data_IF_179963897569
#
_entry.id   IF_179963897569
#
_cell.length_a   1.000
_cell.length_b   1.000
_cell.length_c   1.000
_cell.angle_alpha   90.00
_cell.angle_beta   90.00
_cell.angle_gamma   90.00
#
_symmetry.space_group_name_H-M   'P 1'
#
loop_
_entity.id
_entity.type
_entity.pdbx_description
1 polymer ?
#
# COMPACT_ATOMS: atom_id res chain seq x y z
N UNK A 1 -36.81 -16.62 51.92
CA UNK A 1 -35.73 -15.28 51.17
C UNK A 1 -35.43 -15.63 50.05
N UNK A 2 -36.09 -15.00 48.90
CA UNK A 2 -35.68 -15.10 47.44
C UNK A 2 -34.61 -14.23 46.97
N UNK A 3 -33.57 -14.92 46.45
CA UNK A 3 -32.30 -14.61 46.23
C UNK A 3 -32.69 -13.79 44.72
N UNK A 4 -32.24 -13.18 44.42
CA UNK A 4 -32.62 -11.81 42.88
C UNK A 4 -30.87 -11.99 42.46
N UNK A 5 -31.04 -12.83 41.43
CA UNK A 5 -29.56 -13.22 40.32
C UNK A 5 -30.07 -12.07 39.68
N UNK A 6 -29.04 -10.70 39.67
CA UNK A 6 -28.67 -9.65 38.47
C UNK A 6 -27.83 -10.33 37.42
N UNK A 7 -28.46 -10.56 36.60
CA UNK A 7 -27.57 -10.58 35.20
C UNK A 7 -26.84 -9.72 34.59
N UNK A 8 -26.01 -8.75 34.55
CA UNK A 8 -25.54 -8.12 34.24
C UNK A 8 -25.08 -8.25 32.76
N UNK A 9 -25.79 -8.06 31.56
CA UNK A 9 -25.54 -8.58 30.21
C UNK A 9 -24.27 -7.32 29.52
N UNK A 10 -22.89 -7.83 29.76
CA UNK A 10 -22.18 -6.62 29.23
C UNK A 10 -22.58 -6.49 27.70
N UNK A 11 -22.92 -5.19 27.13
CA UNK A 11 -22.67 -4.87 25.77
C UNK A 11 -21.50 -4.78 25.42
N UNK A 12 -20.75 -5.58 24.69
CA UNK A 12 -19.60 -5.29 24.17
C UNK A 12 -19.85 -4.85 22.78
N UNK A 13 -19.38 -3.45 23.15
CA UNK A 13 -19.44 -2.66 21.77
C UNK A 13 -18.38 -2.54 21.15
N UNK A 14 -18.41 -3.06 20.11
CA UNK A 14 -17.08 -3.56 19.07
C UNK A 14 -17.01 -2.34 18.47
N UNK A 15 -16.15 -1.62 18.93
CA UNK A 15 -15.51 -0.42 18.47
C UNK A 15 -15.26 -0.46 16.94
N UNK A 16 -15.59 -0.04 16.12
CA UNK A 16 -15.00 0.00 14.79
C UNK A 16 -14.30 1.00 14.87
N UNK A 17 -12.72 0.13 14.58
CA UNK A 17 -11.63 0.64 14.15
C UNK A 17 -11.75 2.04 13.07
N UNK A 18 -11.54 2.88 13.27
CA UNK A 18 -11.61 3.98 11.93
C UNK A 18 -10.43 4.02 10.76
N UNK A 19 -10.29 3.33 10.26
CA UNK A 19 -9.29 3.42 8.89
C UNK A 19 -8.72 4.82 8.68
N UNK A 20 -7.69 4.92 9.59
CA UNK A 20 -7.08 6.51 8.94
C UNK A 20 -6.57 6.30 7.37
N UNK A 21 -6.20 7.62 7.02
CA UNK A 21 -5.43 7.39 5.62
C UNK A 21 -3.71 6.81 5.66
N UNK A 22 -3.23 6.65 7.54
CA UNK A 22 -1.87 6.12 7.54
C UNK A 22 -2.12 4.44 7.16
N UNK A 23 -3.39 4.07 8.07
CA UNK A 23 -3.99 2.50 8.02
C UNK A 23 -3.92 2.15 6.64
N UNK A 24 -4.18 2.60 5.74
CA UNK A 24 -3.95 2.25 3.80
C UNK A 24 -2.63 2.19 3.64
N UNK A 25 -1.71 2.62 4.06
CA UNK A 25 -0.05 1.87 3.77
C UNK A 25 0.48 1.03 4.81
N UNK A 26 0.14 1.03 5.88
CA UNK A 26 0.41 0.22 6.71
C UNK A 26 -1.02 -0.87 7.28
N UNK A 27 -1.55 -1.89 6.76
CA UNK A 27 -2.50 -2.49 7.43
C UNK A 27 -1.98 -3.10 8.67
N UNK A 28 -3.01 -2.41 9.97
CA UNK A 28 -2.36 -2.76 11.33
C UNK A 28 -3.04 -4.34 11.99
N UNK A 29 -3.85 -5.11 10.89
CA UNK A 29 -4.18 -6.26 10.78
C UNK A 29 -3.70 -7.24 10.48
N UNK A 30 -3.34 -8.14 10.97
CA UNK A 30 -2.96 -9.61 10.49
C UNK A 30 -3.45 -10.11 9.92
N UNK A 31 -3.24 -10.49 8.56
CA UNK A 31 -3.56 -11.00 7.36
C UNK A 31 -2.52 -12.22 6.51
N UNK A 32 -2.88 -13.33 5.98
CA UNK A 32 -2.32 -14.07 5.67
C UNK A 32 -2.27 -13.69 3.95
N UNK A 33 -2.95 -12.69 3.71
CA UNK A 33 -2.82 -12.30 2.42
C UNK A 33 -1.73 -11.11 2.22
N UNK A 34 -0.89 -11.19 1.37
CA UNK A 34 0.09 -10.43 0.59
C UNK A 34 0.50 -10.13 -0.63
N UNK A 35 0.60 -9.20 -1.01
CA UNK A 35 1.10 -8.25 -2.01
C UNK A 35 2.29 -8.16 -2.28
N UNK A 36 3.04 -8.25 -2.69
CA UNK A 36 4.40 -7.24 -3.38
C UNK A 36 4.37 -6.40 -4.69
N UNK A 37 4.79 -5.44 -4.77
CA UNK A 37 5.05 -4.82 -6.00
C UNK A 37 6.40 -4.30 -5.82
N UNK A 38 6.98 -4.29 -7.07
CA UNK A 38 8.66 -3.90 -7.68
C UNK A 38 8.44 -3.25 -8.73
N UNK A 39 9.51 -2.46 -8.86
CA UNK A 39 10.00 -2.08 -10.23
C UNK A 39 11.19 -2.57 -10.74
N UNK A 40 11.20 -3.03 -12.82
CA UNK A 40 12.29 -3.74 -13.08
C UNK A 40 13.82 -3.62 -12.42
N UNK A 41 14.13 -2.33 -12.45
CA UNK A 41 15.49 -1.60 -11.37
C UNK A 41 15.90 -2.02 -10.22
N UNK A 42 14.45 -2.21 -9.14
CA UNK A 42 14.81 -2.85 -7.98
C UNK A 42 13.56 -3.63 -7.38
N UNK A 43 14.15 -5.07 -7.88
CA UNK A 43 13.49 -6.56 -7.53
C UNK A 43 13.64 -6.53 -5.73
N UNK A 44 14.31 -5.97 -5.48
CA UNK A 44 14.44 -6.17 -3.85
C UNK A 44 14.25 -5.07 -2.50
N UNK A 45 13.51 -4.29 -3.31
CA UNK A 45 12.85 -3.07 -3.09
C UNK A 45 14.01 -1.79 -1.93
N UNK A 46 14.71 -1.90 -2.54
CA UNK A 46 15.84 -0.92 -1.69
C UNK A 46 15.53 0.36 -1.68
N UNK A 47 14.33 0.79 -3.09
CA UNK A 47 14.45 2.39 -3.04
C UNK A 47 15.33 3.31 -3.85
N UNK A 48 16.48 2.21 -4.23
CA UNK A 48 17.34 2.72 -5.20
C UNK A 48 17.10 2.97 -6.85
N UNK A 49 16.24 2.51 -7.14
CA UNK A 49 15.31 2.75 -8.82
C UNK A 49 15.72 4.06 -9.11
N UNK A 50 16.79 4.34 -9.94
CA UNK A 50 16.58 5.89 -11.06
C UNK A 50 15.85 5.46 -12.29
N UNK A 51 15.39 6.39 -12.73
CA UNK A 51 15.19 6.51 -14.24
C UNK A 51 14.59 7.93 -14.70
N UNK A 52 14.88 8.17 -16.01
CA UNK A 52 15.16 9.03 -16.57
C UNK A 52 14.03 9.50 -17.11
N UNK A 53 13.84 10.82 -17.39
CA UNK A 53 12.53 10.99 -18.38
C UNK A 53 12.78 10.59 -19.63
N UNK A 54 11.29 10.04 -20.36
CA UNK A 54 11.52 9.43 -21.19
C UNK A 54 12.32 7.75 -21.64
N UNK A 55 12.69 7.19 -20.65
CA UNK A 55 12.71 5.87 -20.14
C UNK A 55 11.58 4.83 -20.00
N UNK A 56 11.53 3.97 -20.41
CA UNK A 56 10.78 2.81 -19.99
C UNK A 56 10.93 2.37 -18.73
N UNK A 57 9.30 2.06 -18.05
CA UNK A 57 9.35 1.13 -16.78
C UNK A 57 8.63 0.36 -16.72
N UNK A 58 8.86 -0.76 -15.74
CA UNK A 58 8.48 -2.30 -15.98
C UNK A 58 8.00 -2.41 -14.20
N UNK A 59 6.48 -2.69 -14.11
CA UNK A 59 6.34 -2.89 -13.14
C UNK A 59 5.75 -4.03 -12.51
N UNK A 60 5.59 -4.82 -11.66
CA UNK A 60 5.30 -6.22 -11.25
C UNK A 60 4.92 -6.10 -10.26
N UNK A 61 3.99 -7.14 -10.44
CA UNK A 61 3.25 -7.21 -8.83
C UNK A 61 3.03 -8.80 -8.45
N UNK A 62 2.68 -9.50 -7.09
CA UNK A 62 2.58 -10.97 -6.77
C UNK A 62 1.87 -10.90 -5.76
N UNK A 63 0.70 -11.89 -5.67
CA UNK A 63 0.10 -11.77 -4.61
C UNK A 63 0.42 -13.62 -4.29
N UNK A 64 0.36 -14.11 -2.98
CA UNK A 64 0.72 -14.75 -2.31
C UNK A 64 -1.01 -15.91 -2.11
N UNK A 65 -1.98 -15.45 -2.58
CA UNK A 65 -3.86 -16.21 -2.74
C UNK A 65 -4.38 -15.06 -3.62
N UNK A 66 -5.29 -15.91 -4.48
CA UNK A 66 -6.06 -14.75 -5.56
C UNK A 66 -6.57 -14.11 -4.55
N UNK A 67 -6.42 -13.31 -5.38
CA UNK A 67 -7.23 -11.55 -5.20
C UNK A 67 -7.34 -10.35 -6.27
N UNK A 68 -7.61 -9.28 -5.90
CA UNK A 68 -8.33 -8.37 -6.71
C UNK A 68 -7.29 -7.47 -6.41
N UNK A 69 -6.56 -6.86 -7.43
CA UNK A 69 -5.16 -5.88 -7.19
C UNK A 69 -5.36 -4.85 -8.24
N UNK A 70 -5.36 -3.44 -7.16
CA UNK A 70 -6.01 -2.39 -7.57
C UNK A 70 -4.27 -1.39 -7.75
N UNK A 71 -3.65 -0.73 -8.82
CA UNK A 71 -2.48 -0.25 -8.48
C UNK A 71 -2.59 1.65 -9.16
N UNK A 72 -1.51 2.51 -8.62
CA UNK A 72 -1.57 3.69 -8.81
C UNK A 72 -0.22 4.02 -8.88
N UNK A 73 0.11 4.69 -9.87
CA UNK A 73 1.41 5.60 -9.47
C UNK A 73 1.38 6.64 -9.19
N UNK A 74 1.96 7.37 -8.13
CA UNK A 74 1.74 8.68 -7.73
C UNK A 74 3.19 9.33 -7.80
N UNK A 75 3.21 10.54 -8.46
CA UNK A 75 4.16 11.27 -9.14
C UNK A 75 4.45 12.06 -8.32
N UNK A 76 6.08 12.24 -8.08
CA UNK A 76 6.39 13.53 -7.60
C UNK A 76 5.71 15.10 -7.44
N UNK A 77 4.71 15.08 -8.17
CA UNK A 77 4.24 16.53 -8.47
C UNK A 77 2.62 16.21 -7.94
N UNK A 78 1.91 15.02 -6.93
CA UNK A 78 1.20 14.71 -6.35
C UNK A 78 0.48 13.53 -7.54
N UNK A 79 0.22 14.04 -9.08
CA UNK A 79 -0.40 13.33 -9.95
C UNK A 79 -0.34 11.97 -9.96
N UNK A 80 -1.91 11.41 -10.06
CA UNK A 80 -1.62 9.71 -10.31
C UNK A 80 -2.25 9.20 -11.19
N UNK A 81 -1.91 7.97 -11.86
CA UNK A 81 -1.97 7.45 -12.82
C UNK A 81 -2.12 6.09 -12.44
N UNK A 82 -3.21 5.37 -13.13
CA UNK A 82 -3.74 4.19 -12.56
C UNK A 82 -3.59 3.09 -13.36
N UNK A 83 -2.53 1.90 -12.66
CA UNK A 83 -1.76 1.10 -13.62
C UNK A 83 -2.52 0.09 -13.63
N UNK A 84 -3.53 -0.54 -12.77
CA UNK A 84 -4.52 -1.53 -12.75
C UNK A 84 -5.60 -1.27 -12.07
N UNK A 85 -6.93 -1.51 -12.30
CA UNK A 85 -6.91 -1.28 -13.83
C UNK A 85 -6.83 -0.50 -14.75
N UNK A 86 -6.56 -0.24 -16.11
CA UNK A 86 -6.25 0.59 -17.03
C UNK A 86 -7.31 0.27 -18.36
N UNK A 87 -7.34 1.85 -18.87
CA UNK A 87 -8.20 1.44 -20.43
C UNK A 87 -7.61 0.17 -21.36
N UNK A 88 -6.29 -0.35 -21.10
CA UNK A 88 -6.03 -1.55 -21.91
C UNK A 88 -5.83 -3.06 -21.23
N UNK A 89 -6.08 -2.85 -19.48
CA UNK A 89 -6.03 -3.91 -18.89
C UNK A 89 -7.08 -3.71 -17.56
N UNK A 90 -8.14 -3.97 -18.01
CA UNK A 90 -9.87 -4.26 -17.46
C UNK A 90 -9.52 -5.32 -15.90
N UNK A 91 -8.74 -6.52 -16.03
CA UNK A 91 -8.98 -7.54 -15.41
C UNK A 91 -7.58 -6.89 -14.58
N UNK A 92 -8.23 -7.48 -13.06
CA UNK A 92 -7.22 -7.04 -11.77
C UNK A 92 -7.45 -7.86 -11.19
N UNK A 93 -7.94 -9.01 -11.60
CA UNK A 93 -7.78 -10.41 -10.64
C UNK A 93 -6.62 -11.15 -10.86
N UNK A 94 -5.55 -11.44 -9.89
CA UNK A 94 -4.57 -12.46 -10.06
C UNK A 94 -4.90 -13.68 -8.94
N UNK A 95 -4.02 -14.99 -9.57
CA UNK A 95 -4.16 -16.04 -8.98
C UNK A 95 -2.97 -16.09 -7.90
N UNK A 96 -3.22 -17.01 -7.29
CA UNK A 96 -2.28 -17.42 -6.21
C UNK A 96 -0.83 -17.59 -6.35
N UNK A 97 0.12 -16.79 -6.03
CA UNK A 97 1.32 -17.18 -6.79
C UNK A 97 1.97 -16.46 -8.46
N UNK A 98 0.93 -16.09 -8.50
CA UNK A 98 1.13 -15.41 -10.23
C UNK A 98 1.96 -13.82 -9.58
N UNK A 99 2.77 -13.68 -10.72
CA UNK A 99 3.30 -12.35 -11.15
C UNK A 99 3.24 -12.33 -12.18
N UNK A 100 2.91 -10.87 -12.27
CA UNK A 100 2.51 -10.13 -13.09
C UNK A 100 3.44 -9.10 -13.75
N UNK A 101 3.20 -8.82 -15.05
CA UNK A 101 4.34 -7.58 -15.40
C UNK A 101 3.63 -6.64 -16.00
N UNK A 102 3.97 -5.46 -16.48
CA UNK A 102 3.46 -4.39 -16.33
C UNK A 102 4.08 -3.43 -17.09
N UNK A 103 3.77 -2.95 -18.35
CA UNK A 103 3.34 -3.50 -19.54
C UNK A 103 3.72 -5.17 -19.67
N UNK A 104 2.04 -6.33 -19.90
CA UNK A 104 2.91 -7.53 -20.54
C UNK A 104 3.66 -7.74 -21.11
N UNK A 105 3.61 -8.62 -21.14
CA UNK A 105 5.35 -9.06 -22.44
C UNK A 105 4.71 -9.11 -24.09
N UNK A 106 4.98 -8.21 -25.15
CA UNK A 106 3.87 -8.15 -26.13
C UNK A 106 3.01 -6.84 -26.40
N UNK A 107 2.93 -6.09 -25.26
CA UNK A 107 1.91 -5.27 -25.13
C UNK A 107 2.03 -3.62 -26.34
N UNK A 108 0.91 -3.54 -27.18
CA UNK A 108 0.75 -2.30 -27.91
C UNK A 108 1.47 -0.73 -27.22
N UNK A 109 2.01 -1.10 -25.92
CA UNK A 109 2.00 0.10 -25.21
C UNK A 109 2.91 -0.56 -24.19
N UNK A 110 3.67 1.19 -24.09
CA UNK A 110 4.74 1.13 -22.42
C UNK A 110 4.49 1.98 -21.75
N UNK A 111 5.05 1.65 -20.52
CA UNK A 111 4.86 2.96 -19.25
C UNK A 111 6.03 3.82 -19.67
N UNK A 112 6.07 5.04 -19.63
CA UNK A 112 7.46 5.85 -20.05
C UNK A 112 6.87 7.34 -19.15
N UNK A 113 8.36 7.67 -18.33
CA UNK A 113 8.43 8.30 -17.14
C UNK A 113 7.90 9.55 -17.92
N UNK A 114 7.22 10.21 -17.78
CA UNK A 114 7.06 11.73 -18.02
C UNK A 114 7.95 12.78 -17.16
N UNK A 115 8.24 12.49 -15.81
CA UNK A 115 8.09 13.84 -14.50
C UNK A 115 7.49 14.33 -14.11
N UNK A 116 7.37 15.26 -13.34
CA UNK A 116 8.51 16.01 -13.02
C UNK A 116 9.80 15.24 -12.27
N UNK A 117 11.06 15.52 -12.07
CA UNK A 117 12.33 14.53 -11.14
C UNK A 117 11.65 14.94 -9.74
N UNK A 118 11.86 13.63 -9.16
CA UNK A 118 11.43 13.76 -8.01
C UNK A 118 11.10 12.18 -7.09
N UNK A 119 10.79 11.74 -6.45
CA UNK A 119 9.95 10.54 -5.92
C UNK A 119 8.59 10.09 -6.03
N UNK A 120 8.77 9.18 -6.95
CA UNK A 120 8.11 8.23 -7.77
C UNK A 120 7.16 7.57 -6.25
N UNK A 121 5.92 7.22 -6.59
CA UNK A 121 5.43 5.90 -5.53
C UNK A 121 4.60 5.03 -6.47
N UNK A 122 4.56 3.45 -6.22
CA UNK A 122 3.79 2.52 -6.73
C UNK A 122 2.74 2.05 -5.23
N UNK A 123 1.66 2.00 -5.34
CA UNK A 123 0.55 1.62 -4.52
C UNK A 123 0.23 0.28 -4.94
N UNK A 124 0.25 -0.27 -4.60
CA UNK A 124 -0.45 -2.01 -4.89
C UNK A 124 -1.27 -2.17 -3.49
N UNK A 125 -2.72 -2.30 -3.84
CA UNK A 125 -3.89 -2.62 -2.94
C UNK A 125 -4.04 -4.36 -3.21
N UNK A 126 -4.51 -5.33 -2.69
CA UNK A 126 -4.87 -6.53 -2.79
C UNK A 126 -6.01 -6.45 -1.87
N UNK A 127 -7.04 -7.58 -2.65
CA UNK A 127 -8.39 -7.69 -1.53
C UNK A 127 -8.76 -8.95 -2.43
N UNK A 128 -9.48 -9.84 -1.64
CA UNK A 128 -10.05 -10.86 -1.44
C UNK A 128 -11.50 -10.42 -2.17
N UNK A 129 -11.98 -9.52 -2.27
CA UNK A 129 -13.34 -9.40 -2.78
C UNK A 129 -12.96 -7.78 -3.58
N UNK A 130 -14.15 -7.63 -4.45
CA UNK A 130 -13.76 -6.81 -5.60
C UNK A 130 -14.23 -5.13 -4.68
N UNK A 131 -13.17 -3.82 -5.05
CA UNK A 131 -13.57 -2.89 -4.26
C UNK A 131 -14.15 -1.97 -5.31
N UNK A 132 -15.19 -1.27 -4.68
CA UNK A 132 -15.60 -0.32 -5.52
C UNK A 132 -14.81 0.87 -5.75
N UNK A 133 -14.26 1.34 -6.69
CA UNK A 133 -13.19 2.27 -6.98
C UNK A 133 -13.53 2.90 -8.08
N UNK A 134 -15.17 2.85 -8.31
CA UNK A 134 -15.70 4.10 -9.55
C UNK A 134 -15.66 5.26 -9.52
N UNK A 135 -15.96 5.77 -7.88
CA UNK A 135 -15.62 7.34 -7.26
C UNK A 135 -14.39 7.56 -7.08
N UNK A 136 -13.31 6.83 -7.24
CA UNK A 136 -11.70 7.69 -7.44
C UNK A 136 -11.39 7.20 -8.86
N UNK A 137 -11.82 5.85 -9.26
CA UNK A 137 -11.04 5.71 -10.78
C UNK A 137 -12.10 5.64 -11.91
N UNK A 138 -12.01 6.35 -13.01
CA UNK A 138 -12.44 6.54 -14.14
C UNK A 138 -11.46 5.27 -15.23
N UNK A 139 -11.73 4.15 -15.50
CA UNK A 139 -11.08 3.19 -15.77
C UNK A 139 -11.35 3.42 -17.71
N UNK A 140 -11.77 4.00 -18.12
CA UNK A 140 -12.22 3.85 -19.32
C UNK A 140 -11.24 4.86 -20.03
N UNK A 141 -11.45 6.07 -18.75
CA UNK A 141 -10.14 7.43 -18.98
C UNK A 141 -9.45 7.22 -19.05
N UNK A 142 -8.54 6.18 -17.87
CA UNK A 142 -7.40 5.95 -16.75
C UNK A 142 -7.32 7.27 -16.20
N UNK A 143 -8.14 8.03 -15.83
CA UNK A 143 -8.23 8.83 -14.98
C UNK A 143 -8.56 8.54 -13.42
N UNK A 144 -7.89 8.86 -12.73
CA UNK A 144 -7.86 9.30 -10.93
C UNK A 144 -8.29 10.43 -10.49
N UNK A 145 -9.36 10.65 -10.15
CA UNK A 145 -10.10 12.06 -9.85
C UNK A 145 -9.91 12.65 -8.39
N UNK A 146 -8.52 11.81 -7.77
CA UNK A 146 -8.19 12.65 -6.81
C UNK A 146 -6.53 12.51 -6.58
N UNK A 147 -5.75 13.49 -6.09
CA UNK A 147 -4.42 14.20 -5.96
C UNK A 147 -3.51 13.51 -4.67
N UNK A 148 -2.37 13.25 -4.76
CA UNK A 148 -1.42 13.39 -4.01
C UNK A 148 -1.20 12.29 -3.08
N UNK A 149 -0.86 11.71 -2.20
CA UNK A 149 -0.95 10.32 -1.46
C UNK A 149 -1.66 10.21 -0.56
N UNK A 150 -1.90 11.43 0.06
CA UNK A 150 -2.99 11.75 1.41
C UNK A 150 -4.47 11.53 0.39
N UNK A 151 -4.59 12.16 -0.52
CA UNK A 151 -5.74 11.97 -0.92
C UNK A 151 -6.21 10.59 -1.93
N UNK A 152 -5.37 10.02 -2.07
CA UNK A 152 -5.56 8.69 -2.52
C UNK A 152 -5.77 7.64 -1.04
N UNK A 153 -5.12 7.89 -0.28
CA UNK A 153 -5.12 6.99 0.69
C UNK A 153 -6.82 7.72 1.51
N UNK A 154 -6.87 8.41 1.17
CA UNK A 154 -8.21 9.19 2.08
C UNK A 154 -9.18 8.28 1.73
N UNK A 155 -9.77 8.33 -0.21
CA UNK A 155 -10.04 7.98 -0.79
C UNK A 155 -10.49 6.54 -0.48
N UNK A 156 -9.25 5.78 -0.85
CA UNK A 156 -9.13 4.44 -0.56
C UNK A 156 -9.53 3.52 0.88
N UNK A 157 -9.20 4.20 1.76
CA UNK A 157 -10.07 4.25 3.34
C UNK A 157 -11.35 4.27 3.10
N UNK A 158 -12.15 5.29 2.34
CA UNK A 158 -13.09 4.40 2.02
C UNK A 158 -13.83 3.73 1.18
N UNK A 159 -13.40 3.25 0.70
CA UNK A 159 -13.44 1.94 -0.49
C UNK A 159 -13.25 0.83 0.50
N UNK A 160 -12.49 0.37 1.24
CA UNK A 160 -11.71 -0.52 1.53
C UNK A 160 -12.97 -0.61 3.11
N UNK A 161 -13.68 0.26 3.78
CA UNK A 161 -14.10 0.63 4.98
C UNK A 161 -15.55 -0.65 4.89
N UNK A 162 -16.05 -1.11 4.13
CA UNK A 162 -16.67 -1.83 3.63
C UNK A 162 -16.64 -3.83 3.83
N UNK A 163 -15.13 -3.82 3.54
CA UNK A 163 -14.05 -5.04 3.23
C UNK A 163 -13.59 -5.34 4.76
N UNK A 164 -13.71 -6.64 5.71
CA UNK A 164 -13.03 -7.44 6.90
C UNK A 164 -11.44 -6.68 6.53
N UNK A 165 -11.00 -6.36 7.55
CA UNK A 165 -9.61 -5.47 7.77
C UNK A 165 -8.64 -6.56 6.96
N UNK A 166 -8.59 -7.78 7.26
CA UNK A 166 -8.06 -9.09 6.95
C UNK A 166 -8.07 -9.22 5.35
N UNK A 167 -8.98 -8.66 5.14
CA UNK A 167 -9.46 -9.27 3.53
C UNK A 167 -8.69 -8.26 2.44
N UNK A 168 -8.05 -7.74 3.09
CA UNK A 168 -6.76 -7.03 2.39
C UNK A 168 -5.45 -5.95 2.81
N UNK A 169 -4.59 -5.87 2.08
CA UNK A 169 -3.21 -5.61 1.51
C UNK A 169 -2.88 -4.37 1.18
N UNK A 170 -1.73 -3.56 1.70
CA UNK A 170 -1.00 -3.18 0.53
C UNK A 170 0.57 -2.84 0.78
N UNK A 171 0.79 -2.72 -0.20
CA UNK A 171 2.62 -2.44 -0.32
C UNK A 171 2.76 -0.98 -1.48
N UNK A 172 4.17 -0.68 -1.09
CA UNK A 172 4.54 -0.02 -1.73
C UNK A 172 5.47 0.15 -2.75
N UNK A 173 5.90 0.89 -3.40
CA UNK A 173 7.31 0.35 -4.24
C UNK A 173 7.74 1.93 -4.16
N UNK A 174 8.93 2.48 -4.41
CA UNK A 174 9.74 3.57 -4.68
C UNK A 174 10.96 3.58 -5.82
N UNK A 175 10.99 4.47 -6.65
CA UNK A 175 11.61 5.04 -7.46
C UNK A 175 11.80 6.46 -7.41
N UNK A 176 13.08 6.81 -8.17
CA UNK A 176 13.85 8.36 -8.34
C UNK A 176 13.45 8.88 -9.71
N UNK A 177 12.55 9.74 -10.04
CA UNK A 177 12.88 10.34 -11.29
C UNK A 177 14.03 11.47 -11.25
N UNK A 178 14.98 11.74 -12.27
CA UNK A 178 15.99 12.29 -11.93
C UNK A 178 17.11 11.86 -12.54
N UNK A 179 18.51 12.58 -12.56
CA UNK A 179 19.55 12.15 -13.23
C UNK A 179 20.41 11.91 -12.24
N UNK A 180 21.38 11.03 -12.00
CA UNK A 180 22.12 10.78 -10.60
C UNK A 180 21.52 9.20 -10.10
N UNK A 181 22.38 9.41 -9.06
CA UNK A 181 22.01 8.21 -7.52
C UNK A 181 20.69 9.00 -6.86
N UNK A 182 19.76 7.80 -6.77
CA UNK A 182 18.80 8.27 -5.62
C UNK A 182 19.26 8.56 -4.45
N UNK A 183 18.59 9.55 -3.95
CA UNK A 183 18.89 10.54 -2.45
C UNK A 183 18.90 9.13 -1.88
N UNK A 184 19.55 9.56 -0.60
CA UNK A 184 19.73 8.00 0.62
C UNK A 184 18.07 7.69 1.57
N UNK A 185 17.35 7.07 1.76
CA UNK A 185 16.08 6.83 2.15
C UNK A 185 16.25 8.08 3.44
N UNK A 186 14.93 9.00 3.50
CA UNK A 186 15.27 9.48 4.59
C UNK A 186 14.63 8.17 5.92
N UNK A 187 15.75 9.21 7.12
CA UNK A 187 16.01 8.54 7.88
C UNK A 187 14.56 8.88 8.70
N UNK A 188 13.84 8.28 9.57
CA UNK A 188 12.83 8.48 10.43
C UNK A 188 12.99 8.02 11.67
N UNK A 189 12.92 8.80 13.21
CA UNK A 189 13.06 8.27 14.45
C UNK A 189 11.82 7.73 14.86
N UNK A 190 11.64 6.74 15.04
CA UNK A 190 10.39 6.09 15.94
C UNK A 190 10.42 6.04 17.21
N UNK A 191 9.97 6.70 17.94
CA UNK A 191 9.70 6.71 19.49
C UNK A 191 8.43 6.08 20.52
N UNK A 192 8.94 4.44 20.72
CA UNK A 192 8.01 3.75 21.10
C UNK A 192 7.69 3.98 23.02
N UNK A 193 7.17 4.14 23.40
CA UNK A 193 7.07 4.16 24.96
C UNK A 193 5.38 3.58 25.22
N UNK A 194 5.70 2.67 26.39
CA UNK A 194 4.31 1.68 27.23
C UNK A 194 4.30 2.06 28.11
N UNK A 195 2.56 2.05 29.14
CA UNK A 195 2.51 2.14 30.05
C UNK A 195 1.59 0.27 30.72
N UNK A 196 2.45 -0.24 31.61
CA UNK A 196 3.93 0.11 32.65
C UNK A 196 5.10 0.09 31.09
N UNK A 197 6.20 1.15 31.39
CA UNK A 197 7.56 0.69 30.67
C UNK A 197 8.12 -0.58 31.04
N UNK A 198 9.28 -0.61 30.22
CA UNK A 198 9.98 -2.10 29.84
C UNK A 198 9.17 -2.87 29.13
N UNK A 199 8.27 -2.74 28.30
CA UNK A 199 7.11 -3.81 27.26
C UNK A 199 8.30 -3.99 26.14
N UNK A 200 8.89 -5.21 25.74
CA UNK A 200 9.59 -5.53 24.79
C UNK A 200 9.46 -5.12 23.44
N UNK A 201 10.12 -4.36 22.13
CA UNK A 201 9.97 -3.73 21.47
C UNK A 201 10.18 -4.79 19.97
N UNK A 202 9.25 -5.02 19.20
CA UNK A 202 9.91 -5.89 18.00
C UNK A 202 9.47 -5.08 17.14
N UNK A 203 10.07 -5.22 15.69
CA UNK A 203 9.95 -4.17 14.37
C UNK A 203 10.09 -5.48 13.34
N UNK A 204 9.71 -5.24 12.59
CA UNK A 204 9.66 -6.59 11.28
C UNK A 204 10.13 -8.13 11.82
N UNK A 205 9.60 -8.65 13.15
CA UNK A 205 9.73 -9.78 13.43
C UNK A 205 11.25 -9.99 14.82
N UNK A 206 12.60 -8.70 14.43
CA UNK A 206 13.44 -8.42 15.15
C UNK A 206 13.45 -7.88 16.49
N UNK A 207 13.83 -7.90 17.67
CA UNK A 207 14.16 -7.37 19.05
C UNK A 207 15.07 -6.32 18.71
N UNK A 208 14.25 -5.28 19.38
CA UNK A 208 14.74 -4.18 18.91
C UNK A 208 15.43 -3.72 20.49
N UNK A 209 14.26 -3.63 21.52
CA UNK A 209 14.95 -3.60 22.76
C UNK A 209 13.14 -3.67 23.70
N UNK A 210 13.89 -2.37 24.59
CA UNK A 210 12.55 -2.16 25.24
C UNK A 210 11.75 -0.62 25.59
N UNK A 211 10.73 -0.69 25.83
CA UNK A 211 10.37 0.66 26.18
C UNK A 211 10.81 1.73 27.63
N UNK A 212 10.48 2.77 27.50
CA UNK A 212 10.97 3.84 26.25
C UNK A 212 12.07 3.92 24.98
N UNK A 213 12.00 4.06 24.14
CA UNK A 213 13.08 3.37 22.97
C UNK A 213 12.68 4.24 21.90
N UNK A 214 14.12 4.86 21.54
CA UNK A 214 14.11 5.53 20.29
C UNK A 214 14.83 5.08 19.01
N UNK A 215 14.51 4.55 17.84
CA UNK A 215 14.90 3.66 16.65
C UNK A 215 15.10 4.47 15.68
N UNK A 216 16.44 4.46 15.24
CA UNK A 216 16.27 5.11 13.68
C UNK A 216 16.03 3.89 12.58
N UNK A 217 14.52 4.31 11.46
CA UNK A 217 14.10 2.92 11.40
C UNK A 217 14.15 3.91 9.51
N UNK A 218 14.31 3.06 8.92
CA UNK A 218 14.08 3.46 7.21
C UNK A 218 12.67 3.03 6.95
N UNK A 219 12.29 4.04 5.85
CA UNK A 219 10.74 4.04 5.64
C UNK A 219 11.10 2.71 4.42
#
# INVERSE_FOLDING_TARGET
>A
MRKLLLAVLGLGAALAQEISPQGIIVNPVPTDLEVQVWVDKDPAKRGNAVYRIGESIYIYVRVNQDAYVYRFNINADGRIDPILPNPYERDNFLRAGETRRFPPEGARYRYTITGPEGEDRILAVASRRPLSVAEILDVERGEVRVQGWEGLARALSIVVKPVPARDWVTDVARYYVGRGEAPPPAEATLEVDSSPRGAEVCVDGGREGRTPLSLAVRP
#
